data_IF_744425790277
#
_entry.id   IF_744425790277
#
_cell.length_a   1.000
_cell.length_b   1.000
_cell.length_c   1.000
_cell.angle_alpha   90.00
_cell.angle_beta   90.00
_cell.angle_gamma   90.00
#
_symmetry.space_group_name_H-M   'P 1'
#
loop_
_entity.id
_entity.type
_entity.pdbx_description
1 polymer ?
#
# COMPACT_ATOMS: atom_id res chain seq x y z
N UNK A 1 -21.45 -66.64 15.19
CA UNK A 1 -20.45 -66.44 14.25
C UNK A 1 -20.49 -64.90 13.54
N UNK A 2 -19.31 -64.69 12.97
CA UNK A 2 -18.89 -63.29 12.43
C UNK A 2 -19.76 -63.14 10.89
N UNK A 3 -19.10 -61.76 10.41
CA UNK A 3 -19.22 -61.43 9.16
C UNK A 3 -20.07 -60.76 8.87
N UNK A 4 -19.92 -59.24 8.15
CA UNK A 4 -19.61 -58.87 7.46
C UNK A 4 -19.67 -56.90 7.74
N UNK A 5 -18.70 -56.51 7.94
CA UNK A 5 -18.81 -55.01 8.08
C UNK A 5 -17.68 -54.47 6.75
N UNK A 6 -19.37 -53.77 5.90
CA UNK A 6 -19.44 -53.18 3.99
C UNK A 6 -19.09 -52.09 4.53
N UNK A 7 -17.56 -51.52 3.92
CA UNK A 7 -16.92 -50.31 3.96
C UNK A 7 -17.75 -49.49 2.69
N UNK A 8 -17.90 -48.29 3.58
CA UNK A 8 -18.66 -47.44 2.85
C UNK A 8 -17.95 -46.14 2.69
N UNK A 9 -16.72 -45.90 1.76
CA UNK A 9 -16.22 -44.52 0.60
C UNK A 9 -16.20 -42.76 1.68
N UNK A 10 -15.16 -42.89 1.48
CA UNK A 10 -14.31 -41.76 1.28
C UNK A 10 -15.66 -40.10 1.22
N UNK A 11 -14.38 -39.38 2.22
CA UNK A 11 -14.84 -38.04 1.79
C UNK A 11 -14.12 -37.42 3.75
N UNK A 12 -13.85 -36.35 3.90
CA UNK A 12 -12.28 -36.02 3.02
C UNK A 12 -10.97 -35.50 3.78
N UNK A 13 -9.79 -36.08 3.04
CA UNK A 13 -8.65 -35.23 3.37
C UNK A 13 -8.30 -33.84 3.63
N UNK A 14 -7.75 -33.51 4.49
CA UNK A 14 -7.07 -32.28 4.68
C UNK A 14 -8.21 -30.42 4.65
N UNK A 15 -8.66 -30.23 6.34
CA UNK A 15 -8.73 -29.31 6.91
C UNK A 15 -6.90 -28.77 7.06
N UNK A 16 -6.33 -28.84 6.04
CA UNK A 16 -5.06 -28.06 6.34
C UNK A 16 -5.91 -26.54 6.46
N UNK A 17 -5.44 -25.71 7.63
CA UNK A 17 -5.78 -24.69 8.00
C UNK A 17 -5.25 -23.49 6.73
N UNK A 18 -5.96 -23.13 6.06
CA UNK A 18 -5.94 -21.92 4.95
C UNK A 18 -5.29 -21.20 6.21
N UNK A 19 -4.12 -20.59 5.76
CA UNK A 19 -3.64 -19.23 6.51
C UNK A 19 -4.77 -18.19 6.00
N UNK A 20 -5.39 -17.87 6.84
CA UNK A 20 -6.58 -16.65 6.42
C UNK A 20 -5.53 -15.24 5.79
N UNK A 21 -5.54 -15.49 4.32
CA UNK A 21 -4.80 -14.52 3.71
C UNK A 21 -5.19 -13.09 4.29
N UNK A 22 -4.26 -12.22 4.87
CA UNK A 22 -4.91 -10.78 5.75
C UNK A 22 -5.69 -10.22 4.83
N UNK A 23 -7.07 -9.88 5.54
CA UNK A 23 -7.70 -9.06 4.62
C UNK A 23 -7.50 -7.85 4.15
N UNK A 24 -7.45 -7.06 2.78
CA UNK A 24 -7.14 -6.26 2.16
C UNK A 24 -7.75 -5.55 2.76
N UNK A 25 -7.74 -4.52 3.99
CA UNK A 25 -8.79 -3.14 4.50
C UNK A 25 -7.77 -1.89 4.35
N UNK A 26 -8.45 -0.72 4.15
CA UNK A 26 -8.03 0.19 3.87
C UNK A 26 -7.03 0.70 5.04
N UNK A 27 -7.65 0.74 6.48
CA UNK A 27 -7.26 1.03 7.70
C UNK A 27 -6.13 0.61 7.75
N UNK A 28 -5.38 -0.08 6.94
CA UNK A 28 -3.95 -0.23 7.32
C UNK A 28 -2.56 0.41 6.38
N UNK A 29 -3.39 1.51 5.84
CA UNK A 29 -2.76 2.42 4.97
C UNK A 29 -2.95 3.70 6.00
N UNK A 30 -1.51 4.46 6.05
CA UNK A 30 -1.37 5.65 6.88
C UNK A 30 -1.52 7.00 5.95
N UNK A 31 -2.78 7.04 5.84
CA UNK A 31 -3.16 9.00 5.11
C UNK A 31 -3.24 9.34 5.57
N UNK A 32 -2.41 10.19 5.70
CA UNK A 32 -2.72 12.02 6.05
C UNK A 32 -2.93 13.25 5.38
N UNK A 33 -3.35 14.56 5.39
CA UNK A 33 -3.03 15.34 5.16
C UNK A 33 -1.97 16.38 4.93
N UNK A 34 -0.51 16.36 4.37
CA UNK A 34 0.66 17.27 4.16
C UNK A 34 0.24 18.85 3.69
N UNK A 35 1.17 19.95 3.87
CA UNK A 35 1.04 20.76 3.62
C UNK A 35 2.37 21.15 2.21
N UNK A 36 2.59 20.79 1.29
CA UNK A 36 3.93 21.30 0.74
C UNK A 36 4.59 22.66 1.10
N UNK A 37 5.70 22.31 1.42
CA UNK A 37 6.77 23.90 2.97
C UNK A 37 6.93 24.64 0.85
N UNK A 38 7.57 23.38 0.04
CA UNK A 38 8.95 23.89 -0.63
C UNK A 38 8.88 22.83 -1.56
N UNK A 39 8.47 23.30 -2.94
CA UNK A 39 8.78 22.24 -4.64
C UNK A 39 9.38 22.90 -5.25
N UNK A 40 10.81 21.75 -5.70
CA UNK A 40 11.61 22.27 -6.85
C UNK A 40 11.64 20.85 -7.93
N UNK A 41 12.04 21.31 -9.34
CA UNK A 41 12.66 20.63 -9.58
C UNK A 41 13.62 19.57 -9.61
N UNK A 42 13.16 17.97 -10.14
CA UNK A 42 14.59 17.39 -9.56
C UNK A 42 16.00 17.87 -10.59
N UNK A 43 16.99 17.84 -10.26
CA UNK A 43 18.07 18.31 -11.11
C UNK A 43 18.23 17.32 -12.23
N UNK A 44 18.36 15.65 -12.24
CA UNK A 44 18.41 14.25 -12.87
C UNK A 44 17.31 13.86 -13.27
N UNK A 45 16.09 14.51 -13.45
CA UNK A 45 15.15 14.55 -13.74
C UNK A 45 14.17 15.12 -14.36
N UNK A 46 13.94 15.63 -15.43
CA UNK A 46 12.89 16.42 -15.75
C UNK A 46 11.34 16.84 -16.16
N UNK A 47 11.03 15.37 -15.45
CA UNK A 47 9.48 15.27 -14.80
C UNK A 47 9.24 14.92 -13.82
N UNK A 48 10.00 14.92 -12.76
CA UNK A 48 9.89 14.61 -11.17
C UNK A 48 10.01 16.29 -10.37
N UNK A 49 9.42 16.39 -9.70
CA UNK A 49 9.12 17.61 -8.72
C UNK A 49 9.93 17.09 -7.41
N UNK A 50 11.01 17.06 -6.62
CA UNK A 50 10.93 17.35 -4.83
C UNK A 50 10.53 18.48 -4.40
N UNK A 51 9.34 18.22 -3.19
CA UNK A 51 9.16 18.59 -2.29
C UNK A 51 8.91 18.18 -0.76
N UNK A 52 9.45 19.40 -0.09
CA UNK A 52 9.08 18.89 1.44
C UNK A 52 7.56 19.31 1.97
N UNK A 53 7.18 18.01 2.29
CA UNK A 53 5.79 17.86 2.92
C UNK A 53 5.69 17.66 4.17
N UNK A 54 4.79 18.91 5.07
CA UNK A 54 4.38 18.77 6.31
C UNK A 54 3.60 18.18 6.68
N UNK A 55 3.61 16.78 7.73
CA UNK A 55 2.61 16.38 7.72
C UNK A 55 2.35 16.25 9.26
N UNK A 56 2.74 17.44 9.86
CA UNK A 56 2.61 17.20 11.48
C UNK A 56 3.87 16.35 12.43
N UNK A 57 5.14 16.11 11.67
CA UNK A 57 6.06 15.43 12.13
C UNK A 57 6.77 16.17 12.61
N UNK A 58 7.87 15.70 13.57
CA UNK A 58 9.11 16.65 13.69
C UNK A 58 10.12 17.48 12.77
N UNK A 59 10.27 16.81 11.34
CA UNK A 59 10.56 17.50 10.03
C UNK A 59 9.56 16.78 8.86
N UNK A 60 9.60 17.94 8.04
CA UNK A 60 9.43 17.96 7.08
C UNK A 60 9.40 16.59 5.92
N UNK A 61 8.76 15.89 5.60
CA UNK A 61 8.91 14.55 4.43
C UNK A 61 9.32 15.35 3.32
N UNK A 62 10.48 14.34 2.32
CA UNK A 62 11.04 14.40 1.36
C UNK A 62 10.03 13.70 0.18
N UNK A 63 9.21 14.58 -0.88
CA UNK A 63 8.97 13.54 -1.43
C UNK A 63 8.86 13.71 -3.06
N UNK A 64 8.82 12.74 -4.36
CA UNK A 64 9.69 12.38 -5.40
C UNK A 64 8.18 12.54 -6.14
N UNK A 65 7.45 13.72 -6.87
CA UNK A 65 6.00 13.08 -7.54
C UNK A 65 6.48 13.76 -8.91
N UNK A 66 6.29 12.87 -9.75
CA UNK A 66 6.10 13.11 -11.11
C UNK A 66 4.90 14.02 -11.72
N UNK A 67 4.74 15.48 -11.06
CA UNK A 67 3.79 16.49 -11.63
C UNK A 67 4.16 17.50 -12.46
N UNK A 68 5.68 17.26 -12.79
CA UNK A 68 5.71 18.28 -13.81
C UNK A 68 5.29 18.65 -14.86
N UNK A 69 4.78 17.66 -15.60
CA UNK A 69 4.34 17.70 -16.93
C UNK A 69 2.53 17.60 -16.16
N UNK A 70 2.27 18.09 -15.67
CA UNK A 70 0.94 18.25 -15.74
C UNK A 70 0.37 19.76 -14.14
N UNK A 71 1.56 19.89 -13.46
CA UNK A 71 1.23 20.97 -12.73
C UNK A 71 2.16 21.94 -12.82
N UNK A 72 2.05 23.43 -13.19
CA UNK A 72 3.08 24.06 -12.83
C UNK A 72 3.82 24.42 -11.21
N UNK A 73 5.30 24.67 -11.41
CA UNK A 73 5.53 24.87 -10.06
C UNK A 73 5.38 26.04 -9.24
N UNK A 74 4.37 26.77 -10.04
CA UNK A 74 3.59 27.94 -9.11
C UNK A 74 2.24 27.14 -8.06
N UNK A 75 1.66 26.41 -8.57
CA UNK A 75 0.64 25.63 -8.31
C UNK A 75 1.02 24.69 -7.05
N UNK A 76 2.32 24.60 -6.76
CA UNK A 76 2.53 23.44 -5.59
C UNK A 76 2.95 24.30 -4.70
N UNK A 77 2.94 25.89 -4.57
CA UNK A 77 3.41 26.34 -3.32
C UNK A 77 2.11 27.39 -2.40
#
# INVERSE_FOLDING_TARGET
>A
ETTKKKKQTKSAAAAKGKDAEPEISVARLDIRVGLITKAQKHPDADSLYVEEIDVGEACPRTVVSGLVKYIPLEEMQ
#
